data_IF_773481900071
#
_entry.id   IF_773481900071
#
_cell.length_a   1.000
_cell.length_b   1.000
_cell.length_c   1.000
_cell.angle_alpha   90.00
_cell.angle_beta   90.00
_cell.angle_gamma   90.00
#
_symmetry.space_group_name_H-M   'P 1'
#
loop_
_entity.id
_entity.type
_entity.pdbx_description
1 polymer ?
#
# COMPACT_ATOMS: atom_id res chain seq x y z
N UNK A 1 -0.61 -11.85 91.34
CA UNK A 1 -1.10 -9.78 90.66
C UNK A 1 -1.59 -10.16 89.23
N UNK A 2 -2.93 -9.83 89.45
CA UNK A 2 -4.15 -10.32 88.64
C UNK A 2 -4.42 -8.63 88.09
N UNK A 3 -3.75 -9.05 86.43
CA UNK A 3 -4.12 -8.18 85.25
C UNK A 3 -5.27 -8.36 84.68
N UNK A 4 -6.11 -7.32 86.02
CA UNK A 4 -7.56 -6.78 85.09
C UNK A 4 -7.74 -6.73 83.79
N UNK A 5 -7.68 -7.43 82.73
CA UNK A 5 -8.18 -7.07 81.41
C UNK A 5 -9.98 -5.89 81.22
N UNK A 6 -9.03 -4.71 81.60
CA UNK A 6 -10.31 -3.65 81.55
C UNK A 6 -11.51 -4.12 79.85
N UNK A 7 -12.84 -3.89 80.50
CA UNK A 7 -13.43 -4.43 79.35
C UNK A 7 -13.58 -2.98 77.75
N UNK A 8 -12.86 -2.38 78.21
CA UNK A 8 -12.87 -1.03 77.86
C UNK A 8 -11.68 -1.54 75.97
N UNK A 9 -10.96 -2.01 76.78
CA UNK A 9 -9.08 -1.90 75.39
C UNK A 9 -9.91 -2.76 74.82
N UNK A 10 -10.75 -4.31 75.39
CA UNK A 10 -11.38 -4.66 73.90
C UNK A 10 -11.95 -4.57 73.04
N UNK A 11 -12.83 -3.54 73.40
CA UNK A 11 -14.14 -2.78 72.23
C UNK A 11 -12.73 -1.67 71.39
N UNK A 12 -12.24 -0.98 72.37
CA UNK A 12 -11.83 -0.09 71.22
C UNK A 12 -10.65 -1.17 69.98
N UNK A 13 -10.14 -2.06 70.33
CA UNK A 13 -9.62 -3.09 69.81
C UNK A 13 -10.56 -3.31 68.65
N UNK A 14 -12.10 -3.72 68.53
CA UNK A 14 -12.86 -3.98 67.81
C UNK A 14 -12.99 -3.36 67.02
N UNK A 15 -13.58 -2.32 67.57
CA UNK A 15 -13.46 -0.88 67.25
C UNK A 15 -12.50 -0.75 65.68
N UNK A 16 -11.10 -0.36 66.18
CA UNK A 16 -9.93 -0.68 65.11
C UNK A 16 -9.86 -1.34 64.26
N UNK A 17 -10.23 -2.49 64.66
CA UNK A 17 -10.23 -4.06 63.40
C UNK A 17 -11.36 -3.80 62.78
N UNK A 18 -12.46 -3.28 63.14
CA UNK A 18 -14.07 -3.10 62.48
C UNK A 18 -13.52 -1.50 61.36
N UNK A 19 -12.90 -0.47 61.89
CA UNK A 19 -12.58 0.76 61.24
C UNK A 19 -11.33 -0.28 60.08
N UNK A 20 -10.34 -0.83 60.17
CA UNK A 20 -9.20 -1.10 59.20
C UNK A 20 -9.70 -2.26 58.65
N UNK A 21 -11.16 -3.05 58.62
CA UNK A 21 -11.67 -3.71 58.14
C UNK A 21 -12.43 -2.83 56.63
N UNK A 22 -13.34 -1.50 57.00
CA UNK A 22 -13.78 -0.60 56.27
C UNK A 22 -12.89 -0.09 55.56
N UNK A 23 -11.75 0.20 56.17
CA UNK A 23 -11.20 0.86 54.94
C UNK A 23 -10.35 0.02 53.57
N UNK A 24 -9.87 -1.03 54.14
CA UNK A 24 -9.62 -2.26 52.94
C UNK A 24 -10.73 -2.49 52.28
N UNK A 25 -11.95 -2.60 52.65
CA UNK A 25 -13.09 -3.31 51.90
C UNK A 25 -13.49 -1.73 50.71
N UNK A 26 -13.45 -0.63 51.38
CA UNK A 26 -13.39 0.38 50.25
C UNK A 26 -12.37 0.36 49.28
N UNK A 27 -10.84 0.57 49.61
CA UNK A 27 -9.91 0.26 49.15
C UNK A 27 -10.12 -0.86 47.99
N UNK A 28 -10.32 -1.83 47.90
CA UNK A 28 -10.61 -3.01 47.07
C UNK A 28 -11.40 -2.68 46.45
N UNK A 29 -13.01 -1.96 46.87
CA UNK A 29 -13.64 -1.63 45.86
C UNK A 29 -13.81 -0.68 45.11
N UNK A 30 -12.98 0.34 45.33
CA UNK A 30 -11.85 1.47 44.38
C UNK A 30 -11.25 0.68 43.23
N UNK A 31 -10.38 -0.11 43.57
CA UNK A 31 -9.31 -0.83 42.76
C UNK A 31 -10.27 -1.57 41.84
N UNK A 32 -11.11 -2.64 42.38
CA UNK A 32 -11.91 -3.09 41.16
C UNK A 32 -12.83 -2.53 40.30
N UNK A 33 -13.37 -1.02 40.64
CA UNK A 33 -14.61 -0.22 39.83
C UNK A 33 -13.21 0.24 38.94
N UNK A 34 -11.49 0.34 39.45
CA UNK A 34 -10.89 1.25 38.95
C UNK A 34 -10.36 0.32 37.30
N UNK A 35 -10.26 -1.09 37.61
CA UNK A 35 -9.95 -2.37 36.91
C UNK A 35 -10.95 -2.44 35.71
N UNK A 36 -12.29 -2.19 36.35
CA UNK A 36 -13.90 -2.48 35.63
C UNK A 36 -13.79 -1.66 34.54
N UNK A 37 -13.19 -0.22 34.90
CA UNK A 37 -13.34 0.96 34.16
C UNK A 37 -12.10 0.80 32.81
N UNK A 38 -10.89 0.63 33.24
CA UNK A 38 -9.51 0.35 32.08
C UNK A 38 -10.23 -0.85 31.00
N UNK A 39 -10.62 -2.12 32.28
CA UNK A 39 -11.64 -2.82 31.17
C UNK A 39 -12.30 -2.62 29.51
N UNK A 40 -13.44 -1.96 30.23
CA UNK A 40 -14.63 -1.09 29.39
C UNK A 40 -13.86 -0.69 28.06
N UNK A 41 -13.01 0.55 28.96
CA UNK A 41 -11.98 1.31 28.04
C UNK A 41 -11.08 0.47 26.80
N UNK A 42 -10.63 -0.61 27.29
CA UNK A 42 -9.75 -0.99 26.79
C UNK A 42 -10.70 -2.22 25.74
N UNK A 43 -11.69 -2.65 25.52
CA UNK A 43 -12.78 -2.86 24.61
C UNK A 43 -12.70 -2.33 23.62
N UNK A 44 -13.25 -0.78 23.75
CA UNK A 44 -13.64 0.20 23.12
C UNK A 44 -12.39 0.70 21.96
N UNK A 45 -11.39 0.58 22.41
CA UNK A 45 -10.15 0.46 22.02
C UNK A 45 -10.02 -0.78 20.46
N UNK A 46 -9.96 -1.80 21.38
CA UNK A 46 -9.77 -2.64 20.78
C UNK A 46 -10.96 -3.24 19.35
N UNK A 47 -11.97 -2.84 19.66
CA UNK A 47 -13.10 -2.36 18.55
C UNK A 47 -12.92 -1.31 17.37
N UNK A 48 -11.51 -0.58 17.36
CA UNK A 48 -11.57 0.05 16.75
C UNK A 48 -12.61 1.76 16.77
N UNK A 49 -13.26 1.96 17.56
CA UNK A 49 -13.85 2.80 17.62
C UNK A 49 -13.43 4.56 17.56
N UNK A 50 -14.15 5.19 17.11
CA UNK A 50 -13.45 6.59 16.58
C UNK A 50 -12.29 7.04 17.99
N UNK A 51 -10.94 7.56 17.64
CA UNK A 51 -10.40 8.23 19.00
C UNK A 51 -11.38 9.26 19.84
N UNK A 52 -11.93 10.12 19.24
CA UNK A 52 -13.02 10.94 19.70
C UNK A 52 -13.75 10.15 20.95
N UNK A 53 -14.46 9.51 20.67
CA UNK A 53 -15.65 8.51 21.37
C UNK A 53 -14.88 8.07 22.70
N UNK A 54 -13.74 7.56 22.18
CA UNK A 54 -12.51 7.20 23.30
C UNK A 54 -12.20 8.12 23.96
N UNK A 55 -11.92 9.12 23.66
CA UNK A 55 -11.01 10.51 24.59
C UNK A 55 -12.36 10.86 26.02
N UNK A 56 -13.45 10.94 25.06
CA UNK A 56 -14.77 10.96 25.79
C UNK A 56 -15.05 10.08 26.95
N UNK A 57 -15.28 8.99 26.62
CA UNK A 57 -15.48 8.23 27.71
C UNK A 57 -14.02 7.84 28.65
N UNK A 58 -13.06 7.73 27.78
CA UNK A 58 -12.07 8.07 29.58
C UNK A 58 -11.83 8.93 30.42
N UNK A 59 -12.09 10.50 29.82
CA UNK A 59 -12.07 11.66 30.90
C UNK A 59 -12.87 11.19 32.06
N UNK A 60 -14.65 10.93 30.92
CA UNK A 60 -15.60 10.49 32.07
C UNK A 60 -15.34 9.78 33.09
N UNK A 61 -14.45 8.41 32.78
CA UNK A 61 -14.39 7.46 33.69
C UNK A 61 -13.31 7.49 34.74
N UNK A 62 -12.25 8.30 34.16
CA UNK A 62 -10.76 8.87 35.06
C UNK A 62 -11.84 9.71 35.67
N UNK A 63 -12.35 11.07 35.67
CA UNK A 63 -12.93 11.82 36.73
C UNK A 63 -13.82 10.97 38.05
N UNK A 64 -14.82 9.84 37.65
CA UNK A 64 -15.36 9.46 38.40
C UNK A 64 -14.18 8.46 39.43
N UNK A 65 -13.25 7.77 38.94
CA UNK A 65 -12.35 6.70 39.49
C UNK A 65 -11.54 7.61 40.58
N UNK A 66 -10.90 9.07 40.14
CA UNK A 66 -10.27 9.62 40.74
C UNK A 66 -10.99 11.08 41.63
N UNK A 67 -12.60 11.23 41.79
CA UNK A 67 -13.58 11.43 42.41
C UNK A 67 -13.29 13.26 42.12
N UNK A 68 -12.66 13.58 40.88
CA UNK A 68 -12.53 14.99 40.68
C UNK A 68 -13.39 15.26 40.21
N UNK A 69 -13.20 17.29 40.08
CA UNK A 69 -14.13 18.14 40.00
C UNK A 69 -14.52 18.32 38.32
N UNK A 70 -13.54 18.36 38.11
CA UNK A 70 -13.34 18.55 35.95
C UNK A 70 -12.27 17.58 36.24
N UNK A 71 -11.66 16.69 34.34
CA UNK A 71 -11.34 16.14 33.57
C UNK A 71 -10.82 16.78 32.75
N UNK A 72 -9.44 16.61 32.11
CA UNK A 72 -9.50 16.99 30.35
C UNK A 72 -7.99 16.08 30.21
N UNK A 73 -8.13 16.19 28.54
CA UNK A 73 -7.52 15.50 27.46
C UNK A 73 -7.10 16.55 26.98
N UNK A 74 -6.04 16.90 26.72
CA UNK A 74 -5.19 17.74 25.97
C UNK A 74 -3.88 17.70 24.99
N UNK A 75 -4.10 18.22 23.83
CA UNK A 75 -2.93 17.94 23.03
C UNK A 75 -2.10 19.43 22.68
N UNK A 76 -0.58 18.88 23.10
CA UNK A 76 0.44 19.62 22.40
C UNK A 76 0.35 20.08 20.86
N UNK A 77 0.53 21.00 20.79
CA UNK A 77 0.63 21.55 18.86
C UNK A 77 2.00 21.97 18.78
N UNK A 78 2.46 21.77 18.01
CA UNK A 78 3.56 22.66 17.33
C UNK A 78 4.03 24.12 17.24
N UNK A 79 2.63 24.89 17.78
CA UNK A 79 3.00 26.34 17.71
C UNK A 79 3.31 26.69 19.60
N UNK A 80 3.55 25.65 20.43
CA UNK A 80 3.98 26.02 21.40
C UNK A 80 2.16 26.46 22.05
N UNK A 81 1.37 25.42 21.82
CA UNK A 81 -0.19 25.82 22.83
C UNK A 81 -0.66 24.37 22.29
N UNK A 82 -1.35 24.39 23.79
CA UNK A 82 -2.41 23.41 24.17
C UNK A 82 -3.50 23.44 23.14
N UNK A 83 -4.49 22.53 22.96
CA UNK A 83 -5.75 22.30 22.24
C UNK A 83 -6.72 21.12 23.44
N UNK A 84 -7.51 21.57 24.30
CA UNK A 84 -8.59 20.71 24.84
C UNK A 84 -9.53 19.81 23.89
N UNK A 85 -8.75 18.20 23.75
CA UNK A 85 -9.60 17.33 23.11
C UNK A 85 -10.94 16.53 23.70
N UNK A 86 -11.14 16.15 24.45
CA UNK A 86 -11.89 15.72 25.60
C UNK A 86 -12.03 16.50 27.09
N UNK A 87 -13.06 16.50 27.48
CA UNK A 87 -13.66 17.60 28.87
C UNK A 87 -14.86 16.59 29.57
N UNK A 88 -14.49 16.18 30.59
CA UNK A 88 -16.11 15.97 31.49
C UNK A 88 -15.60 16.68 32.82
N UNK A 89 -17.00 17.31 33.72
CA UNK A 89 -17.41 18.10 34.77
C UNK A 89 -18.25 17.17 35.88
N UNK A 90 -17.93 17.68 36.57
CA UNK A 90 -18.93 16.77 37.77
C UNK A 90 -20.15 17.58 37.55
N UNK A 91 -21.60 16.66 37.64
CA UNK A 91 -23.00 17.47 38.13
C UNK A 91 -22.93 18.43 39.02
N UNK A 92 -23.42 19.83 38.76
CA UNK A 92 -23.89 20.50 40.34
C UNK A 92 -22.26 21.84 40.59
N UNK A 93 -21.48 21.12 39.38
CA UNK A 93 -19.87 22.23 39.82
C UNK A 93 -19.91 23.16 38.72
N UNK A 94 -20.08 24.30 39.51
CA UNK A 94 -20.29 25.72 38.52
C UNK A 94 -18.58 25.99 38.16
N UNK A 95 -18.36 25.84 37.16
CA UNK A 95 -16.92 26.06 36.54
C UNK A 95 -17.20 26.41 35.19
N UNK A 96 -16.08 27.97 35.05
CA UNK A 96 -16.77 28.49 33.69
C UNK A 96 -15.76 27.58 32.98
N UNK A 97 -16.56 27.03 31.89
CA UNK A 97 -16.45 26.20 31.01
C UNK A 97 -15.63 26.23 29.79
N UNK A 98 -14.45 25.43 29.83
CA UNK A 98 -13.40 25.47 28.43
C UNK A 98 -13.76 24.28 27.73
N UNK A 99 -14.60 24.79 26.47
CA UNK A 99 -14.79 23.78 25.45
C UNK A 99 -13.83 23.13 24.80
N UNK A 100 -14.06 21.80 24.42
CA UNK A 100 -13.48 21.30 23.19
C UNK A 100 -13.00 22.36 22.39
N UNK A 101 -11.69 22.11 21.46
CA UNK A 101 -11.15 23.35 21.02
C UNK A 101 -10.60 24.11 21.55
N UNK A 102 -10.76 24.39 22.45
CA UNK A 102 -9.99 25.71 23.42
C UNK A 102 -8.67 25.57 23.28
N UNK A 103 -7.72 26.72 22.93
CA UNK A 103 -6.13 26.69 22.51
C UNK A 103 -5.74 27.56 23.99
N UNK A 104 -4.49 27.10 24.36
CA UNK A 104 -4.11 28.12 25.61
C UNK A 104 -2.42 27.74 25.57
N UNK A 105 -1.71 28.67 25.81
CA UNK A 105 -0.47 28.76 25.61
C UNK A 105 0.01 27.99 26.30
N UNK A 106 1.93 27.39 26.28
CA UNK A 106 2.21 26.35 27.12
C UNK A 106 2.97 27.42 27.84
N UNK A 107 3.08 27.94 29.29
CA UNK A 107 3.59 29.07 29.62
C UNK A 107 4.44 28.30 31.02
N UNK A 108 5.88 28.14 30.98
CA UNK A 108 6.03 27.40 32.13
C UNK A 108 6.19 27.13 33.17
N UNK A 109 5.31 28.71 33.81
CA UNK A 109 4.77 27.77 35.18
C UNK A 109 3.29 27.18 34.99
N UNK A 110 3.00 26.38 34.18
CA UNK A 110 1.73 25.67 33.85
C UNK A 110 1.81 24.39 34.24
N UNK A 111 1.21 23.59 34.84
CA UNK A 111 1.04 22.29 34.80
C UNK A 111 1.19 21.64 33.59
N UNK A 112 0.57 21.82 32.36
CA UNK A 112 1.05 21.54 31.02
C UNK A 112 2.27 21.56 30.94
N UNK A 113 3.29 22.66 31.04
CA UNK A 113 4.67 23.02 30.44
C UNK A 113 5.58 22.30 31.76
N UNK A 114 5.35 21.45 32.58
CA UNK A 114 5.85 21.10 33.51
C UNK A 114 5.76 19.48 32.92
N UNK A 115 4.85 18.68 32.84
CA UNK A 115 4.58 17.48 32.30
C UNK A 115 5.15 17.51 30.73
N UNK A 116 4.90 18.63 29.87
CA UNK A 116 6.07 18.01 28.54
C UNK A 116 7.21 18.24 28.49
N UNK A 117 7.83 19.32 29.61
CA UNK A 117 9.36 19.09 29.91
C UNK A 117 10.07 17.92 30.90
N UNK A 118 9.35 17.16 31.19
CA UNK A 118 9.81 16.26 32.25
C UNK A 118 9.24 14.74 31.41
N UNK A 119 8.36 14.67 30.97
CA UNK A 119 7.48 13.46 30.25
C UNK A 119 7.29 12.68 32.09
N UNK A 120 6.82 13.31 32.80
CA UNK A 120 6.62 12.32 33.80
C UNK A 120 5.28 13.42 34.71
N UNK A 121 4.52 12.44 35.18
CA UNK A 121 3.08 13.38 36.10
C UNK A 121 4.25 14.36 36.79
N UNK A 122 2.79 15.33 37.16
CA UNK A 122 2.93 16.69 37.84
C UNK A 122 1.71 17.24 38.26
N UNK A 123 2.24 17.76 39.77
CA UNK A 123 0.95 18.31 40.15
C UNK A 123 1.01 19.89 40.77
N UNK A 124 -0.13 20.44 40.81
CA UNK A 124 -0.36 21.79 41.58
C UNK A 124 -1.14 21.30 42.74
N UNK A 125 -0.47 21.49 43.58
CA UNK A 125 -1.11 21.43 45.20
C UNK A 125 -2.37 22.64 45.47
N UNK A 126 -1.51 24.20 44.65
CA UNK A 126 -2.46 24.92 45.45
C UNK A 126 -2.16 26.05 43.91
N UNK A 127 -3.24 26.43 42.78
CA UNK A 127 -3.22 27.65 42.14
C UNK A 127 -3.47 28.77 43.03
N UNK A 128 -3.76 28.87 44.26
CA UNK A 128 -3.72 30.77 44.93
C UNK A 128 -2.52 31.41 45.21
N UNK A 129 -1.48 30.40 45.00
CA UNK A 129 0.07 31.25 45.21
C UNK A 129 0.67 31.35 43.56
N UNK A 130 0.40 30.33 42.42
CA UNK A 130 0.99 30.77 41.59
C UNK A 130 0.67 31.46 40.53
N UNK A 131 2.00 32.15 40.24
CA UNK A 131 2.18 33.46 39.21
C UNK A 131 1.78 32.72 37.83
N UNK A 132 1.21 34.06 36.80
CA UNK A 132 1.16 33.54 35.27
C UNK A 132 -0.58 33.70 34.95
N UNK A 133 -0.83 34.04 33.65
CA UNK A 133 -1.70 34.56 32.83
C UNK A 133 -2.37 33.09 33.17
N UNK A 134 -1.85 31.69 32.93
CA UNK A 134 -2.79 30.67 32.77
C UNK A 134 -3.27 30.30 34.04
N UNK A 135 -2.51 30.32 35.13
CA UNK A 135 -3.31 30.16 36.36
C UNK A 135 -3.79 30.96 36.96
N UNK A 136 -4.29 32.37 36.59
CA UNK A 136 -5.00 33.38 36.85
C UNK A 136 -6.35 32.66 35.90
N UNK A 137 -6.25 32.05 35.11
CA UNK A 137 -7.31 31.90 34.11
C UNK A 137 -7.65 30.55 34.55
N UNK A 138 -7.19 29.50 35.07
CA UNK A 138 -7.38 28.29 35.52
C UNK A 138 -8.03 28.37 37.10
N UNK A 139 -7.60 29.51 38.23
CA UNK A 139 -7.74 30.65 39.27
C UNK A 139 -9.77 30.60 39.01
N UNK A 140 -10.30 31.59 38.16
CA UNK A 140 -11.04 31.92 37.80
C UNK A 140 -12.54 31.18 37.20
N UNK A 141 -11.53 29.59 36.77
CA UNK A 141 -12.91 28.75 36.78
C UNK A 141 -12.65 27.95 37.42
N UNK A 142 -12.07 28.41 38.83
CA UNK A 142 -12.75 27.52 40.48
C UNK A 142 -11.86 26.44 40.32
N UNK A 143 -10.61 26.14 39.89
CA UNK A 143 -9.91 25.15 40.13
C UNK A 143 -8.64 25.47 41.02
N UNK A 144 -8.64 24.74 42.12
CA UNK A 144 -7.63 25.39 43.22
C UNK A 144 -6.56 24.27 43.66
N UNK A 145 -6.71 22.85 42.97
CA UNK A 145 -5.45 21.59 42.59
C UNK A 145 -5.91 21.46 41.36
N UNK A 146 -4.26 20.62 41.15
CA UNK A 146 -4.63 19.81 39.27
C UNK A 146 -3.30 18.92 39.81
N UNK A 147 -3.50 17.77 38.98
CA UNK A 147 -2.57 16.83 38.71
C UNK A 147 -2.64 16.14 37.01
N UNK A 148 -1.40 16.30 36.38
CA UNK A 148 -1.60 15.99 35.25
C UNK A 148 -0.43 14.59 34.89
N UNK A 149 -0.91 14.02 34.43
CA UNK A 149 0.09 13.11 33.41
C UNK A 149 0.26 12.99 31.86
N UNK A 150 1.38 12.45 31.48
CA UNK A 150 1.58 12.32 30.21
C UNK A 150 0.81 11.59 29.42
N UNK A 151 0.31 12.15 28.43
CA UNK A 151 0.07 10.76 27.33
C UNK A 151 1.06 10.51 26.27
N UNK A 152 2.01 9.32 26.36
CA UNK A 152 2.70 8.92 25.85
C UNK A 152 2.33 8.02 24.00
N UNK A 153 2.85 8.63 23.06
CA UNK A 153 2.47 8.14 21.86
C UNK A 153 3.68 7.67 21.03
N UNK A 154 4.25 6.44 20.43
CA UNK A 154 5.78 6.57 20.02
C UNK A 154 6.80 6.80 20.72
N UNK A 155 6.68 7.10 22.17
CA UNK A 155 7.76 7.57 22.67
C UNK A 155 7.99 8.95 22.79
N UNK A 156 6.76 9.61 22.35
CA UNK A 156 6.67 11.22 22.54
C UNK A 156 5.38 11.72 23.28
N UNK A 157 5.64 12.28 24.03
CA UNK A 157 4.30 13.48 24.81
C UNK A 157 4.13 13.99 23.78
N UNK A 158 2.63 13.12 23.71
CA UNK A 158 1.68 13.65 22.80
C UNK A 158 0.84 14.69 23.23
N UNK A 159 0.18 14.56 24.03
CA UNK A 159 -0.57 15.41 25.25
C UNK A 159 -0.66 15.20 26.95
N UNK A 160 -1.47 15.69 27.28
CA UNK A 160 -1.21 15.12 28.97
C UNK A 160 -2.83 15.41 29.18
N UNK A 161 -3.60 14.03 30.08
CA UNK A 161 -4.24 13.95 31.24
C UNK A 161 -4.34 14.79 32.33
N UNK A 162 -5.34 15.81 32.52
CA UNK A 162 -5.75 16.61 33.85
C UNK A 162 -7.01 16.56 34.60
N UNK A 163 -6.57 16.21 35.82
CA UNK A 163 -7.71 16.17 37.04
C UNK A 163 -7.65 17.48 37.45
N UNK A 164 -8.44 18.20 38.02
CA UNK A 164 -8.83 19.31 38.87
C UNK A 164 -9.74 19.63 40.13
N UNK A 165 -9.92 19.84 41.16
CA UNK A 165 -10.42 19.68 42.25
C UNK A 165 -10.90 21.41 42.38
N UNK A 166 -11.64 21.96 42.80
CA UNK A 166 -12.38 22.69 43.02
C UNK A 166 -12.12 22.89 44.72
N UNK A 167 -12.60 22.02 45.92
CA UNK A 167 -11.96 21.49 46.84
C UNK A 167 -10.75 22.12 47.47
N UNK A 168 -10.57 22.63 48.60
CA UNK A 168 -9.35 23.42 49.44
C UNK A 168 -8.39 22.02 49.63
N UNK A 169 -7.07 22.47 49.29
CA UNK A 169 -6.24 21.51 49.47
C UNK A 169 -5.83 20.30 48.42
N UNK A 170 -4.38 19.55 48.78
CA UNK A 170 -4.12 18.65 47.91
C UNK A 170 -4.96 17.87 47.07
N UNK A 171 -4.49 17.27 45.94
CA UNK A 171 -5.33 16.14 45.97
C UNK A 171 -4.46 15.18 46.01
N UNK A 172 -5.53 13.42 46.37
CA UNK A 172 -4.70 12.20 46.59
C UNK A 172 -3.68 11.94 46.09
N UNK A 173 -2.46 11.62 47.19
CA UNK A 173 -1.34 11.22 47.01
C UNK A 173 -1.19 10.09 45.50
N UNK A 174 -2.36 9.31 45.41
CA UNK A 174 -2.29 8.39 44.37
C UNK A 174 -2.26 8.68 42.91
N UNK A 175 -3.39 9.69 42.79
CA UNK A 175 -4.22 10.60 42.14
C UNK A 175 -2.97 10.33 40.50
N UNK A 176 -1.98 10.57 40.79
CA UNK A 176 -1.27 10.14 39.19
C UNK A 176 -0.92 8.81 38.77
N UNK A 177 -0.65 7.96 40.20
CA UNK A 177 -0.62 6.27 39.40
C UNK A 177 -1.68 5.76 38.94
N UNK A 178 -2.94 6.33 39.17
CA UNK A 178 -4.27 6.11 38.72
C UNK A 178 -5.21 6.53 37.49
N UNK A 179 -4.07 7.93 36.99
CA UNK A 179 -4.35 8.52 36.00
C UNK A 179 -3.23 7.75 35.00
N UNK A 180 -2.11 7.54 35.08
CA UNK A 180 -1.16 6.73 34.25
C UNK A 180 -2.08 5.63 33.78
N UNK A 181 -2.41 4.78 33.78
CA UNK A 181 -3.45 3.57 33.56
C UNK A 181 -4.82 3.82 32.30
N UNK A 182 -5.36 5.29 32.34
CA UNK A 182 -6.23 5.69 31.39
C UNK A 182 -4.97 6.52 30.33
N UNK A 183 -3.91 7.17 30.58
CA UNK A 183 -3.44 8.08 29.88
C UNK A 183 -2.69 6.83 28.95
N UNK A 184 -2.31 5.65 29.70
CA UNK A 184 -1.31 4.41 28.72
C UNK A 184 -2.87 3.70 27.20
N UNK A 185 -3.86 4.15 28.01
CA UNK A 185 -5.03 3.60 27.34
C UNK A 185 -5.50 4.53 25.94
N UNK A 186 -5.19 5.87 26.37
CA UNK A 186 -4.97 7.20 25.35
C UNK A 186 -4.21 6.79 24.10
N UNK A 187 -2.89 6.56 24.98
CA UNK A 187 -2.05 6.73 24.15
C UNK A 187 -2.07 5.26 23.06
N UNK A 188 -2.49 3.94 23.34
CA UNK A 188 -2.88 3.21 22.98
C UNK A 188 -3.72 3.65 21.53
N UNK A 189 -4.55 4.04 21.94
CA UNK A 189 -5.99 4.24 20.87
C UNK A 189 -5.50 5.33 20.05
N UNK A 190 -4.80 6.64 20.34
CA UNK A 190 -4.15 7.84 19.29
C UNK A 190 -3.17 6.96 18.58
N UNK A 191 -2.20 5.99 19.07
CA UNK A 191 -1.53 4.90 17.88
C UNK A 191 -2.26 4.02 17.04
N UNK A 192 -3.25 3.59 17.64
CA UNK A 192 -4.30 2.86 16.69
C UNK A 192 -4.47 3.84 15.43
N UNK A 193 -5.07 4.67 15.65
CA UNK A 193 -6.12 5.79 14.89
C UNK A 193 -4.90 6.32 13.81
N UNK A 194 -3.58 6.65 14.38
CA UNK A 194 -2.71 6.96 13.25
C UNK A 194 -2.40 5.93 12.25
N UNK A 195 -2.00 4.64 12.90
CA UNK A 195 -2.22 3.60 12.03
C UNK A 195 -2.85 3.24 10.95
N UNK A 196 -4.22 3.57 11.57
CA UNK A 196 -5.55 2.70 10.64
C UNK A 196 -5.38 4.26 9.34
N UNK A 197 -5.27 5.75 9.81
CA UNK A 197 -5.25 6.61 8.90
C UNK A 197 -3.77 6.76 7.64
N UNK A 198 -2.73 5.98 8.61
CA UNK A 198 -1.91 6.10 7.77
C UNK A 198 -1.83 4.73 6.61
N UNK A 199 -2.47 3.35 6.95
CA UNK A 199 -3.17 2.34 6.06
C UNK A 199 -4.12 2.65 5.58
N UNK A 200 -5.10 3.83 5.82
CA UNK A 200 -6.42 4.04 4.71
C UNK A 200 -5.55 5.46 3.75
N UNK A 201 -4.67 6.14 3.96
CA UNK A 201 -3.90 6.67 2.79
C UNK A 201 -3.17 5.80 1.91
N UNK A 202 -2.40 4.84 2.50
CA UNK A 202 -1.85 3.75 1.45
C UNK A 202 -2.48 2.86 0.42
N UNK A 203 -3.59 2.52 0.99
CA UNK A 203 -4.85 1.88 0.41
C UNK A 203 -5.29 3.03 -0.64
N UNK A 204 -5.66 4.55 -0.51
CA UNK A 204 -6.46 5.37 -1.48
C UNK A 204 -5.34 5.60 -2.58
N UNK A 205 -3.53 5.50 -1.98
CA UNK A 205 -2.84 5.87 -3.43
C UNK A 205 -2.67 5.02 -4.12
N UNK A 206 -2.73 3.43 -3.22
CA UNK A 206 -2.33 2.27 -3.72
C UNK A 206 -3.67 2.28 -5.31
N UNK A 207 -5.26 2.86 -4.96
CA UNK A 207 -6.43 2.85 -5.28
C UNK A 207 -6.17 3.57 -6.84
N UNK A 208 -6.16 4.75 -6.18
CA UNK A 208 -5.23 6.02 -7.35
C UNK A 208 -4.71 5.46 -8.21
N UNK A 209 -3.77 4.85 -8.12
CA UNK A 209 -2.58 4.65 -8.98
C UNK A 209 -2.82 3.31 -9.78
N UNK A 210 -3.82 2.60 -9.22
CA UNK A 210 -4.26 1.21 -10.16
C UNK A 210 -5.34 2.16 -10.95
N UNK A 211 -5.88 2.93 -10.91
CA UNK A 211 -7.45 3.64 -11.60
C UNK A 211 -6.17 5.01 -12.60
N UNK A 212 -5.40 5.13 -12.33
CA UNK A 212 -4.42 5.96 -13.40
C UNK A 212 -3.95 5.27 -14.61
N UNK A 213 -2.82 3.92 -14.24
CA UNK A 213 -2.76 2.87 -15.06
C UNK A 213 -4.01 2.64 -15.69
N UNK A 214 -5.11 1.71 -15.32
CA UNK A 214 -6.39 1.76 -16.13
C UNK A 214 -6.34 2.81 -16.63
N UNK A 215 -6.65 3.82 -16.64
CA UNK A 215 -7.19 5.05 -18.08
C UNK A 215 -6.07 4.98 -19.09
N UNK A 216 -4.93 4.90 -18.83
CA UNK A 216 -4.05 4.94 -19.57
C UNK A 216 -3.84 3.39 -20.66
N UNK A 217 -3.92 2.33 -19.77
CA UNK A 217 -4.24 1.19 -20.87
C UNK A 217 -5.56 1.04 -21.48
N UNK A 218 -7.05 1.88 -21.11
CA UNK A 218 -7.79 1.58 -22.05
C UNK A 218 -8.10 3.12 -22.65
N UNK A 219 -6.75 3.75 -23.10
CA UNK A 219 -6.75 4.97 -23.96
C UNK A 219 -7.77 6.42 -23.55
N UNK A 220 -7.91 6.49 -22.33
CA UNK A 220 -8.87 7.81 -21.91
C UNK A 220 -7.85 8.60 -22.68
N UNK A 221 -8.63 10.08 -23.44
CA UNK A 221 -8.14 10.67 -23.84
C UNK A 221 -7.32 11.89 -22.58
N UNK A 222 -6.34 12.20 -22.88
CA UNK A 222 -5.63 12.72 -21.91
C UNK A 222 -4.80 14.42 -22.27
N UNK A 223 -5.16 15.53 -21.81
CA UNK A 223 -4.65 16.61 -22.56
C UNK A 223 -3.18 16.60 -21.65
N UNK A 224 -2.11 17.80 -21.99
CA UNK A 224 -1.09 17.73 -21.52
C UNK A 224 -0.46 17.61 -20.08
N UNK A 225 -1.46 18.65 -19.24
CA UNK A 225 -1.29 18.74 -18.14
C UNK A 225 -1.43 17.56 -16.98
N UNK A 226 -3.26 17.13 -17.70
CA UNK A 226 -3.48 15.97 -16.98
C UNK A 226 -2.58 14.57 -17.53
N UNK A 227 -1.87 14.58 -18.62
CA UNK A 227 -0.91 13.76 -18.46
C UNK A 227 0.69 13.76 -18.09
N UNK A 228 0.64 14.69 -17.38
CA UNK A 228 2.01 15.18 -16.96
C UNK A 228 1.61 14.87 -15.44
N UNK A 229 0.41 15.37 -15.28
CA UNK A 229 -0.15 14.93 -13.12
C UNK A 229 -0.03 13.30 -13.23
N UNK A 230 -0.67 12.14 -14.12
CA UNK A 230 -0.52 10.90 -14.19
C UNK A 230 1.08 9.84 -14.29
N UNK A 231 1.83 10.89 -15.15
CA UNK A 231 3.33 10.31 -15.36
C UNK A 231 3.75 10.64 -14.08
N UNK A 232 3.66 12.05 -12.86
CA UNK A 232 4.23 12.29 -11.56
C UNK A 232 3.86 11.33 -10.79
N UNK A 233 2.41 11.17 -10.51
CA UNK A 233 1.55 10.10 -9.75
C UNK A 233 2.31 8.97 -10.19
N UNK A 234 2.56 8.03 -10.88
CA UNK A 234 3.01 6.62 -11.26
C UNK A 234 4.25 6.78 -11.62
N UNK A 235 5.07 8.11 -11.20
CA UNK A 235 6.24 7.80 -11.07
C UNK A 235 7.15 7.70 -12.61
N UNK A 236 6.84 8.03 -13.22
CA UNK A 236 7.16 8.13 -14.61
C UNK A 236 7.67 8.83 -15.12
N UNK A 237 8.62 8.83 -16.09
CA UNK A 237 8.91 10.32 -16.87
C UNK A 237 7.83 10.54 -17.96
N UNK A 238 7.69 11.99 -18.15
CA UNK A 238 6.84 12.66 -19.64
C UNK A 238 7.13 11.88 -20.27
N UNK A 239 8.12 12.36 -20.67
CA UNK A 239 9.07 11.31 -22.12
C UNK A 239 9.45 9.91 -22.20
N UNK A 240 9.27 8.99 -23.18
CA UNK A 240 9.73 7.81 -23.41
C UNK A 240 11.71 7.84 -23.58
N UNK A 241 11.87 6.87 -23.95
CA UNK A 241 11.22 5.22 -24.45
C UNK A 241 10.71 4.74 -23.25
N UNK A 242 9.48 3.89 -24.02
CA UNK A 242 9.58 3.00 -23.28
C UNK A 242 8.52 1.94 -23.76
N UNK A 243 8.32 1.07 -23.02
CA UNK A 243 7.80 -0.57 -23.74
C UNK A 243 6.62 -0.82 -22.77
N UNK A 244 5.74 -1.99 -23.48
CA UNK A 244 4.72 -2.69 -22.24
C UNK A 244 5.13 -3.84 -22.50
N UNK A 245 5.22 -4.50 -21.15
CA UNK A 245 5.39 -6.05 -21.11
C UNK A 245 3.56 -6.30 -20.27
N UNK A 246 3.36 -7.25 -20.95
CA UNK A 246 2.10 -8.60 -20.40
C UNK A 246 2.40 -9.46 -20.38
N UNK A 247 2.51 -10.28 -18.82
CA UNK A 247 2.57 -11.27 -18.38
C UNK A 247 1.15 -12.46 -17.95
N UNK A 248 1.17 -13.53 -18.40
CA UNK A 248 -0.19 -14.35 -18.85
C UNK A 248 -0.27 -14.49 -16.92
N UNK A 249 -1.71 -14.50 -16.61
CA UNK A 249 -1.76 -15.35 -14.96
C UNK A 249 -2.02 -16.57 -15.37
N UNK A 250 -1.53 -17.58 -14.87
CA UNK A 250 -2.11 -18.89 -14.74
C UNK A 250 -3.61 -19.26 -13.76
N UNK A 251 -4.40 -20.06 -14.33
CA UNK A 251 -5.24 -20.06 -13.60
C UNK A 251 -4.64 -20.86 -12.35
N UNK A 252 -5.52 -20.03 -11.38
CA UNK A 252 -5.14 -20.23 -9.48
C UNK A 252 -3.66 -20.09 -9.21
N UNK A 253 -3.01 -19.80 -10.16
CA UNK A 253 -1.94 -18.75 -9.99
C UNK A 253 -1.53 -17.71 -9.36
N UNK A 254 -0.74 -17.54 -8.44
CA UNK A 254 -0.05 -15.98 -7.68
C UNK A 254 0.45 -14.82 -8.86
N UNK A 255 0.96 -13.42 -8.73
CA UNK A 255 1.36 -12.65 -9.36
C UNK A 255 2.55 -13.23 -10.43
N UNK A 256 2.30 -13.15 -11.82
CA UNK A 256 3.02 -13.83 -12.79
C UNK A 256 4.96 -13.09 -12.63
N UNK A 257 4.80 -12.04 -12.13
CA UNK A 257 5.85 -11.42 -11.89
C UNK A 257 6.26 -10.73 -10.29
N UNK A 258 6.12 -11.65 -9.55
CA UNK A 258 5.82 -10.66 -8.02
C UNK A 258 7.26 -10.27 -7.50
N UNK A 259 6.78 -8.88 -7.05
CA UNK A 259 7.91 -7.79 -6.75
C UNK A 259 8.74 -7.07 -8.16
N UNK A 260 7.95 -7.11 -9.28
CA UNK A 260 8.63 -7.43 -10.45
C UNK A 260 9.04 -5.51 -10.57
N UNK A 261 8.34 -4.45 -9.91
CA UNK A 261 8.50 -2.92 -9.90
C UNK A 261 10.32 -2.93 -9.09
N UNK A 262 10.02 -3.54 -7.95
CA UNK A 262 10.98 -3.38 -6.72
C UNK A 262 12.21 -3.80 -7.67
N UNK A 263 12.12 -5.01 -8.15
CA UNK A 263 13.51 -5.07 -8.89
C UNK A 263 13.84 -4.09 -9.77
N UNK A 264 13.01 -3.90 -11.06
CA UNK A 264 13.31 -2.77 -11.50
C UNK A 264 14.15 -1.96 -11.16
N UNK A 265 13.12 -1.08 -10.21
CA UNK A 265 13.96 0.13 -9.17
C UNK A 265 15.06 0.06 -8.94
N UNK A 266 16.02 -1.07 -8.33
CA UNK A 266 17.27 -1.36 -7.95
C UNK A 266 17.67 -1.59 -9.42
N UNK A 267 17.57 -1.68 -10.29
CA UNK A 267 17.74 -1.50 -11.66
C UNK A 267 18.03 -0.08 -12.31
N UNK A 268 17.55 0.72 -11.32
CA UNK A 268 17.25 2.36 -11.93
C UNK A 268 16.67 2.26 -13.30
N UNK A 269 15.24 1.44 -13.16
CA UNK A 269 14.46 1.19 -14.20
C UNK A 269 13.15 1.57 -13.49
N UNK A 270 13.19 2.93 -14.04
CA UNK A 270 11.17 3.62 -14.01
C UNK A 270 10.44 2.73 -14.41
N UNK A 271 8.86 2.05 -13.59
CA UNK A 271 8.36 1.20 -14.48
C UNK A 271 6.95 1.55 -12.98
N UNK A 272 5.42 1.61 -13.81
CA UNK A 272 3.98 1.00 -13.63
C UNK A 272 3.68 -0.24 -13.86
N UNK A 273 3.10 -0.55 -12.73
CA UNK A 273 2.38 -1.85 -12.78
C UNK A 273 1.21 -2.65 -12.67
N UNK A 274 0.33 -2.98 -12.78
CA UNK A 274 -1.20 -3.50 -13.29
C UNK A 274 -1.30 -5.06 -13.33
N UNK A 275 -1.48 -5.62 -12.18
CA UNK A 275 -2.27 -6.94 -11.96
C UNK A 275 -3.94 -6.86 -12.64
N UNK A 276 -3.96 -7.31 -13.79
CA UNK A 276 -5.85 -7.68 -14.23
C UNK A 276 -6.05 -9.04 -13.70
N UNK A 277 -7.07 -9.68 -14.35
CA UNK A 277 -7.60 -11.50 -13.94
C UNK A 277 -6.99 -12.17 -14.73
N UNK A 278 -6.35 -11.75 -16.15
CA UNK A 278 -6.27 -12.77 -16.67
C UNK A 278 -4.60 -12.68 -17.14
N UNK A 279 -4.06 -11.26 -16.54
CA UNK A 279 -2.69 -11.29 -17.12
C UNK A 279 -1.99 -9.63 -16.34
N UNK A 280 -1.11 -9.44 -16.22
CA UNK A 280 0.20 -8.69 -15.16
C UNK A 280 0.96 -7.56 -16.62
N UNK A 281 0.49 -6.40 -16.47
CA UNK A 281 0.50 -4.97 -17.25
C UNK A 281 2.15 -4.62 -16.41
N UNK A 282 3.07 -3.88 -17.15
CA UNK A 282 3.96 -3.31 -17.32
C UNK A 282 4.09 -1.93 -17.63
N UNK A 283 3.82 -0.42 -17.88
CA UNK A 283 4.77 0.40 -18.30
C UNK A 283 6.05 0.19 -18.19
N UNK A 284 7.47 0.23 -18.96
CA UNK A 284 8.73 0.33 -18.55
C UNK A 284 9.10 1.18 -19.22
N UNK A 285 10.25 2.03 -18.75
CA UNK A 285 10.94 3.21 -19.40
C UNK A 285 12.07 2.28 -19.70
N UNK A 286 12.86 2.43 -20.93
CA UNK A 286 13.78 2.05 -21.30
C UNK A 286 14.72 2.69 -22.34
N UNK A 287 15.94 3.11 -21.62
CA UNK A 287 16.12 4.32 -22.72
C UNK A 287 17.94 4.01 -23.67
N UNK A 288 17.90 2.57 -23.87
CA UNK A 288 18.94 1.91 -24.69
C UNK A 288 18.49 0.47 -24.73
N UNK A 289 19.40 -0.60 -26.16
CA UNK A 289 18.93 -1.46 -26.20
C UNK A 289 19.61 -2.59 -24.92
N UNK A 290 20.67 -2.51 -24.61
CA UNK A 290 21.25 -2.70 -22.91
C UNK A 290 20.73 -2.60 -22.04
N UNK A 291 19.68 -1.77 -21.65
CA UNK A 291 18.86 -1.64 -20.72
C UNK A 291 17.74 -2.74 -20.85
N UNK A 292 17.31 -2.43 -22.20
CA UNK A 292 16.04 -3.68 -22.67
C UNK A 292 16.55 -4.82 -22.41
N UNK A 293 17.65 -5.38 -22.88
CA UNK A 293 18.10 -6.61 -22.90
C UNK A 293 18.54 -7.37 -21.41
N UNK A 294 18.68 -6.06 -20.48
CA UNK A 294 18.67 -5.95 -19.11
C UNK A 294 17.34 -6.65 -18.20
N UNK A 295 16.61 -5.76 -18.96
CA UNK A 295 14.89 -5.74 -18.02
C UNK A 295 14.07 -7.20 -18.84
N UNK A 296 13.94 -7.70 -20.25
CA UNK A 296 14.13 -8.68 -20.38
C UNK A 296 15.09 -10.30 -19.97
N UNK A 297 16.19 -10.08 -19.64
CA UNK A 297 16.44 -10.92 -19.16
C UNK A 297 16.03 -11.24 -17.63
N UNK A 298 15.74 -10.64 -16.43
CA UNK A 298 15.47 -10.33 -15.47
C UNK A 298 13.54 -10.99 -15.88
N UNK A 299 12.96 -10.15 -16.54
CA UNK A 299 11.94 -11.04 -16.82
C UNK A 299 11.61 -12.56 -16.81
N UNK A 300 12.51 -12.94 -18.25
CA UNK A 300 12.89 -14.10 -18.20
C UNK A 300 12.72 -15.03 -17.26
N UNK A 301 13.68 -14.54 -16.25
CA UNK A 301 14.22 -15.55 -15.47
C UNK A 301 13.32 -15.28 -14.46
N UNK A 302 12.41 -14.86 -14.35
CA UNK A 302 11.25 -14.30 -13.18
C UNK A 302 10.01 -15.27 -13.69
N UNK A 303 9.55 -14.98 -14.87
CA UNK A 303 8.59 -15.28 -15.81
C UNK A 303 8.32 -16.78 -15.06
N UNK A 304 7.02 -17.56 -15.00
CA UNK A 304 6.23 -18.32 -15.04
C UNK A 304 5.50 -18.90 -16.08
N UNK A 305 5.43 -17.72 -16.84
CA UNK A 305 4.37 -18.26 -17.80
C UNK A 305 5.05 -17.11 -19.25
N UNK A 306 4.62 -17.00 -20.15
CA UNK A 306 4.95 -16.24 -21.26
C UNK A 306 4.73 -14.79 -21.64
N UNK A 307 5.60 -14.10 -21.53
CA UNK A 307 5.12 -13.22 -21.75
C UNK A 307 5.68 -12.25 -22.78
N UNK A 308 4.91 -11.43 -23.09
CA UNK A 308 4.94 -10.41 -24.60
C UNK A 308 5.33 -8.80 -24.23
N UNK A 309 6.86 -8.36 -24.97
CA UNK A 309 6.84 -7.19 -24.76
C UNK A 309 6.64 -6.51 -26.48
N UNK A 310 6.29 -5.13 -25.97
CA UNK A 310 5.67 -4.33 -27.02
C UNK A 310 6.84 -3.75 -27.69
N UNK A 311 6.73 -2.81 -29.08
CA UNK A 311 7.44 -1.97 -29.61
C UNK A 311 7.72 -0.84 -28.82
N UNK A 312 9.07 -0.32 -28.76
CA UNK A 312 8.86 1.34 -28.24
C UNK A 312 8.08 2.42 -28.65
N UNK A 313 8.09 2.80 -27.80
CA UNK A 313 6.90 4.47 -27.72
C UNK A 313 7.10 5.68 -26.92
N UNK A 314 6.80 6.12 -27.39
CA UNK A 314 7.48 7.59 -26.44
C UNK A 314 6.55 8.55 -25.87
N UNK A 315 5.26 8.45 -26.06
CA UNK A 315 4.24 9.26 -25.67
C UNK A 315 3.19 8.33 -24.45
N UNK A 316 2.67 8.57 -23.61
CA UNK A 316 2.29 7.88 -22.72
C UNK A 316 0.76 7.53 -23.17
N UNK A 317 0.24 8.38 -24.13
CA UNK A 317 -1.37 8.01 -25.09
C UNK A 317 -1.10 6.79 -25.94
N UNK A 318 0.25 6.46 -26.27
CA UNK A 318 0.55 5.47 -27.10
C UNK A 318 0.26 4.13 -26.30
N UNK A 319 -0.09 4.49 -25.26
CA UNK A 319 0.37 3.01 -24.18
C UNK A 319 -0.83 2.06 -24.84
N UNK A 320 -2.63 2.00 -25.14
CA UNK A 320 -3.21 1.05 -25.72
C UNK A 320 -2.57 0.57 -26.63
N UNK A 321 -2.05 1.00 -27.28
CA UNK A 321 -1.59 0.47 -28.89
C UNK A 321 -0.25 -0.56 -28.29
N UNK A 322 0.35 0.18 -27.36
CA UNK A 322 1.68 -0.85 -26.77
C UNK A 322 1.30 -2.21 -26.16
N UNK A 323 0.33 -1.91 -25.39
CA UNK A 323 -0.54 -3.10 -24.59
C UNK A 323 -0.98 -3.96 -25.50
N UNK A 324 -1.26 -3.42 -26.66
CA UNK A 324 -2.15 -4.52 -27.89
C UNK A 324 -0.82 -5.24 -28.46
N UNK A 325 -0.07 -4.43 -28.94
CA UNK A 325 0.96 -5.37 -29.55
C UNK A 325 1.56 -5.96 -28.70
N UNK A 326 2.04 -5.99 -27.05
CA UNK A 326 2.36 -6.81 -26.10
C UNK A 326 1.37 -7.87 -25.93
N UNK A 327 -0.21 -8.05 -25.81
CA UNK A 327 -0.96 -9.11 -26.38
C UNK A 327 -1.02 -10.01 -27.04
N UNK A 328 -0.53 -9.19 -28.52
CA UNK A 328 -0.58 -10.14 -29.65
C UNK A 328 1.11 -10.60 -29.41
N UNK A 329 1.80 -10.37 -29.16
CA UNK A 329 3.29 -10.89 -28.97
C UNK A 329 3.04 -12.47 -27.60
N UNK A 330 2.10 -12.09 -26.83
CA UNK A 330 1.70 -13.07 -25.42
C UNK A 330 1.32 -14.12 -26.06
N UNK A 331 0.27 -14.11 -27.24
CA UNK A 331 -0.36 -15.15 -27.87
C UNK A 331 0.20 -16.60 -28.82
N UNK A 332 2.08 -15.53 -28.68
CA UNK A 332 2.69 -15.99 -30.14
C UNK A 332 3.19 -16.77 -29.50
N UNK A 333 3.93 -18.09 -29.91
CA UNK A 333 4.90 -19.02 -29.48
C UNK A 333 6.20 -18.23 -29.17
N UNK A 334 7.04 -18.49 -27.93
CA UNK A 334 8.14 -17.92 -27.97
C UNK A 334 9.23 -18.40 -29.29
N UNK A 335 10.13 -17.66 -29.29
CA UNK A 335 10.86 -18.25 -30.34
C UNK A 335 12.03 -18.77 -29.04
N UNK A 336 12.33 -20.17 -29.60
CA UNK A 336 13.21 -20.83 -28.54
C UNK A 336 12.93 -21.02 -27.23
N UNK A 337 13.56 -21.22 -26.50
CA UNK A 337 13.35 -21.74 -24.56
C UNK A 337 12.88 -20.69 -23.95
N UNK A 338 13.06 -19.21 -24.75
CA UNK A 338 12.49 -18.03 -23.53
C UNK A 338 11.39 -17.94 -23.65
N UNK A 339 10.81 -17.95 -22.47
CA UNK A 339 9.65 -17.36 -22.03
C UNK A 339 8.99 -16.24 -22.61
N UNK A 340 9.64 -15.24 -22.99
CA UNK A 340 9.61 -13.73 -23.46
C UNK A 340 9.88 -13.53 -24.84
N UNK A 341 8.88 -13.49 -25.54
CA UNK A 341 8.14 -13.06 -26.87
C UNK A 341 8.52 -11.43 -26.90
N UNK A 342 9.10 -10.98 -27.75
CA UNK A 342 9.19 -9.76 -28.47
C UNK A 342 8.63 -9.17 -29.71
N UNK A 343 7.94 -7.96 -29.57
CA UNK A 343 6.78 -7.38 -30.66
C UNK A 343 8.21 -7.32 -31.98
N UNK A 344 8.36 -7.86 -32.96
CA UNK A 344 9.24 -7.83 -34.14
C UNK A 344 8.87 -6.19 -34.55
N UNK A 345 7.74 -6.01 -34.57
CA UNK A 345 7.11 -4.41 -35.55
C UNK A 345 6.92 -4.68 -37.21
N UNK A 346 7.45 -6.18 -37.42
CA UNK A 346 7.10 -6.60 -38.74
C UNK A 346 5.03 -6.88 -39.09
N UNK A 347 5.09 -6.55 -40.69
CA UNK A 347 3.58 -5.71 -41.05
C UNK A 347 2.76 -7.48 -40.82
N UNK A 348 3.82 -8.04 -41.05
CA UNK A 348 3.04 -10.26 -41.24
C UNK A 348 2.63 -10.15 -40.18
N UNK A 349 4.18 -10.11 -38.82
CA UNK A 349 3.81 -10.58 -37.95
C UNK A 349 2.78 -9.95 -36.57
N UNK A 350 2.03 -8.75 -37.58
CA UNK A 350 1.20 -7.97 -37.13
C UNK A 350 0.23 -8.86 -37.62
N UNK A 351 -0.37 -8.58 -38.71
CA UNK A 351 -1.40 -9.06 -39.64
C UNK A 351 -1.38 -11.09 -38.72
N UNK A 352 -0.74 -11.22 -38.64
CA UNK A 352 -0.72 -12.91 -38.00
C UNK A 352 -1.51 -12.92 -36.72
N UNK A 353 -1.06 -11.76 -35.84
CA UNK A 353 -1.88 -11.97 -34.54
C UNK A 353 -2.54 -11.15 -34.32
N UNK A 354 -3.19 -9.90 -35.25
CA UNK A 354 -4.27 -9.54 -34.95
C UNK A 354 -5.37 -10.35 -34.72
N UNK A 355 -6.00 -10.80 -35.23
CA UNK A 355 -6.86 -12.11 -35.02
C UNK A 355 -6.31 -13.66 -35.15
N UNK A 356 -5.83 -14.43 -34.19
CA UNK A 356 -5.19 -15.70 -34.91
C UNK A 356 -6.41 -16.61 -34.94
N UNK A 357 -7.41 -16.84 -34.76
CA UNK A 357 -8.69 -17.53 -35.26
C UNK A 357 -8.59 -17.71 -36.74
N UNK A 358 -8.87 -16.28 -37.13
CA UNK A 358 -8.91 -15.68 -38.45
C UNK A 358 -7.98 -16.38 -39.41
N UNK A 359 -6.91 -15.88 -38.76
CA UNK A 359 -5.53 -16.51 -39.71
C UNK A 359 -5.50 -17.46 -40.14
N UNK A 360 -5.49 -18.47 -38.67
CA UNK A 360 -5.14 -19.86 -38.93
C UNK A 360 -6.14 -20.44 -40.09
N UNK A 361 -7.41 -19.96 -39.81
CA UNK A 361 -8.09 -20.55 -40.73
C UNK A 361 -8.44 -19.83 -41.86
N UNK A 362 -7.69 -18.78 -42.10
CA UNK A 362 -7.28 -18.52 -43.92
C UNK A 362 -6.74 -18.95 -44.58
N UNK A 363 -4.94 -19.67 -43.58
CA UNK A 363 -4.00 -19.81 -44.13
C UNK A 363 -4.42 -21.62 -43.96
N UNK A 364 -5.61 -21.86 -43.33
CA UNK A 364 -5.23 -23.86 -42.88
C UNK A 364 -5.03 -24.37 -44.73
N UNK A 365 -5.93 -23.84 -45.71
CA UNK A 365 -5.60 -24.55 -46.68
C UNK A 365 -4.17 -24.73 -47.43
N UNK A 366 -3.25 -23.35 -47.26
CA UNK A 366 -1.57 -23.71 -47.53
C UNK A 366 -1.20 -24.64 -46.50
N UNK A 367 -1.35 -24.74 -45.12
CA UNK A 367 -0.28 -25.31 -44.24
C UNK A 367 -1.04 -26.54 -44.42
N UNK A 368 -2.25 -27.27 -44.70
CA UNK A 368 -2.77 -28.63 -44.83
C UNK A 368 -1.98 -29.47 -46.12
N UNK A 369 -1.29 -28.33 -46.64
CA UNK A 369 -0.71 -29.40 -47.82
C UNK A 369 1.03 -30.37 -47.25
N UNK A 370 1.12 -29.62 -46.15
CA UNK A 370 2.52 -30.14 -45.14
C UNK A 370 2.19 -30.96 -44.22
N UNK A 371 0.63 -31.31 -44.04
CA UNK A 371 0.38 -32.10 -42.89
C UNK A 371 0.32 -33.58 -43.25
N UNK A 372 0.89 -34.39 -43.84
CA UNK A 372 0.95 -35.49 -44.37
C UNK A 372 2.91 -35.79 -44.05
N UNK A 373 3.52 -34.75 -43.82
CA UNK A 373 4.87 -34.30 -43.99
C UNK A 373 5.27 -34.57 -42.29
N UNK A 374 6.67 -35.64 -42.09
CA UNK A 374 7.30 -35.43 -40.81
C UNK A 374 7.35 -34.28 -40.45
N UNK A 375 7.72 -33.71 -38.79
CA UNK A 375 7.68 -32.95 -38.44
C UNK A 375 8.86 -32.19 -38.98
N UNK A 376 9.93 -32.80 -38.74
CA UNK A 376 11.29 -32.21 -39.59
C UNK A 376 11.41 -32.19 -40.88
N UNK A 377 10.48 -32.40 -41.31
CA UNK A 377 10.64 -31.98 -42.93
C UNK A 377 10.00 -30.76 -43.13
N UNK A 378 8.73 -30.99 -42.75
CA UNK A 378 8.10 -29.33 -42.66
C UNK A 378 8.90 -28.55 -41.91
N UNK A 379 9.42 -28.54 -41.23
CA UNK A 379 10.41 -27.69 -40.44
C UNK A 379 11.27 -26.96 -41.58
N UNK A 380 12.17 -28.02 -42.38
CA UNK A 380 13.21 -27.96 -42.69
C UNK A 380 12.54 -27.07 -44.18
N UNK A 381 11.51 -27.17 -44.82
CA UNK A 381 10.79 -26.54 -46.01
C UNK A 381 10.28 -25.15 -45.37
N UNK A 382 9.64 -24.56 -44.14
CA UNK A 382 9.75 -23.48 -43.71
C UNK A 382 10.53 -22.92 -43.25
N UNK A 383 11.96 -23.49 -42.67
CA UNK A 383 12.91 -23.04 -42.65
C UNK A 383 13.97 -22.18 -43.53
N UNK A 384 13.90 -23.22 -44.74
CA UNK A 384 14.43 -22.49 -46.03
C UNK A 384 13.39 -21.33 -46.71
N UNK A 385 12.15 -21.78 -46.91
CA UNK A 385 11.49 -20.51 -47.28
C UNK A 385 11.76 -19.21 -46.50
N UNK A 386 12.05 -19.23 -45.34
CA UNK A 386 11.98 -18.11 -44.60
C UNK A 386 13.37 -17.54 -44.91
N UNK A 387 14.55 -18.01 -44.76
CA UNK A 387 16.00 -17.50 -45.08
C UNK A 387 16.01 -17.45 -46.86
N UNK A 388 15.19 -17.86 -47.82
CA UNK A 388 14.73 -17.09 -48.79
C UNK A 388 14.42 -15.92 -48.84
N UNK A 389 13.31 -15.82 -47.91
CA UNK A 389 12.74 -14.77 -47.92
C UNK A 389 13.49 -13.42 -47.33
N UNK A 390 14.44 -13.85 -46.66
CA UNK A 390 15.07 -12.83 -45.70
C UNK A 390 16.84 -12.44 -46.48
N UNK A 391 17.03 -13.53 -47.85
CA UNK A 391 17.77 -13.27 -48.24
C UNK A 391 17.87 -12.67 -49.89
N UNK A 392 16.84 -11.96 -49.64
CA UNK A 392 16.35 -10.93 -51.05
C UNK A 392 16.00 -11.96 -52.39
N UNK A 393 15.49 -13.46 -52.09
CA UNK A 393 15.27 -14.87 -52.78
C UNK A 393 16.45 -15.16 -53.39
N UNK A 394 18.01 -14.97 -53.27
CA UNK A 394 18.77 -15.38 -53.45
C UNK A 394 19.13 -16.81 -52.50
N UNK A 395 19.14 -17.90 -53.65
CA UNK A 395 19.58 -19.31 -53.93
C UNK A 395 20.81 -19.23 -53.29
N UNK A 396 21.69 -18.26 -53.41
CA UNK A 396 23.55 -19.02 -53.48
C UNK A 396 22.51 -18.43 -51.72
N UNK A 397 23.34 -17.39 -50.94
CA UNK A 397 22.72 -16.91 -49.80
C UNK A 397 21.95 -17.64 -48.97
N UNK A 398 20.70 -18.15 -49.29
CA UNK A 398 20.25 -19.62 -48.32
C UNK A 398 21.19 -20.94 -48.33
N UNK A 399 21.57 -21.02 -49.74
CA UNK A 399 22.64 -22.42 -49.46
C UNK A 399 23.68 -22.26 -48.61
N UNK A 400 24.59 -20.98 -48.46
CA UNK A 400 25.41 -20.71 -47.49
C UNK A 400 24.83 -20.91 -46.12
N UNK A 401 23.90 -20.13 -45.85
CA UNK A 401 23.30 -19.87 -44.72
C UNK A 401 22.98 -21.04 -44.07
N UNK A 402 22.46 -22.21 -44.65
CA UNK A 402 21.56 -23.11 -44.53
C UNK A 402 23.12 -24.52 -44.55
N UNK A 403 24.18 -24.24 -44.80
CA UNK A 403 25.28 -24.83 -45.58
C UNK A 403 24.79 -26.02 -46.13
N UNK A 404 24.13 -26.17 -47.15
CA UNK A 404 23.53 -26.74 -48.09
C UNK A 404 23.75 -26.45 -49.12
N UNK A 405 24.22 -27.53 -50.32
CA UNK A 405 23.97 -26.91 -51.51
C UNK A 405 22.61 -26.22 -52.68
N UNK A 406 23.15 -25.70 -53.39
CA UNK A 406 22.23 -24.46 -54.44
C UNK A 406 21.24 -25.25 -55.08
N UNK A 407 21.33 -26.40 -55.40
CA UNK A 407 20.70 -27.28 -55.70
C UNK A 407 19.20 -28.05 -54.71
N UNK A 408 19.66 -28.22 -53.81
CA UNK A 408 18.99 -28.65 -52.26
C UNK A 408 17.95 -27.27 -52.56
N UNK A 409 18.22 -26.37 -52.31
CA UNK A 409 17.65 -25.11 -51.89
C UNK A 409 16.67 -24.98 -53.05
N UNK A 410 17.28 -25.01 -54.26
CA UNK A 410 15.91 -25.18 -55.65
C UNK A 410 14.64 -26.12 -55.01
N UNK A 411 15.39 -27.13 -55.10
CA UNK A 411 14.50 -28.76 -55.32
C UNK A 411 13.55 -28.37 -53.72
N UNK A 412 14.12 -28.33 -52.37
CA UNK A 412 12.89 -27.76 -51.57
C UNK A 412 12.00 -26.56 -51.91
N UNK A 413 11.88 -25.61 -52.40
CA UNK A 413 11.65 -24.16 -53.03
C UNK A 413 10.59 -24.77 -53.85
N UNK A 414 11.11 -25.82 -55.04
CA UNK A 414 10.10 -26.44 -55.96
C UNK A 414 8.55 -27.32 -55.31
N UNK A 415 9.43 -28.18 -54.15
CA UNK A 415 8.48 -28.63 -53.69
C UNK A 415 7.39 -27.89 -52.66
N UNK A 416 7.70 -26.82 -51.84
CA UNK A 416 6.92 -25.67 -51.66
C UNK A 416 5.62 -25.29 -53.10
N UNK A 417 6.19 -24.87 -54.40
CA UNK A 417 5.48 -24.41 -55.11
C UNK A 417 4.71 -25.77 -55.33
N UNK A 418 5.11 -27.20 -55.25
CA UNK A 418 4.44 -28.05 -56.04
C UNK A 418 3.28 -28.31 -55.00
N UNK A 419 3.67 -28.45 -53.75
CA UNK A 419 2.70 -28.95 -52.41
C UNK A 419 1.29 -28.04 -52.59
N UNK A 420 1.91 -26.46 -52.80
CA UNK A 420 0.81 -25.70 -52.37
C UNK A 420 0.25 -24.80 -53.52
N UNK A 421 0.88 -25.53 -54.77
CA UNK A 421 -0.14 -24.93 -56.33
C UNK A 421 0.63 -23.40 -56.03
N UNK A 422 1.14 -22.60 -55.56
CA UNK A 422 1.60 -21.06 -55.40
C UNK A 422 2.93 -21.33 -56.21
N UNK A 423 3.01 -19.94 -57.19
CA UNK A 423 4.05 -19.64 -57.62
C UNK A 423 5.14 -18.74 -57.22
N UNK A 424 6.34 -19.15 -56.55
CA UNK A 424 7.39 -18.29 -56.18
C UNK A 424 8.01 -16.81 -57.16
N UNK A 425 7.64 -16.96 -58.65
CA UNK A 425 7.53 -15.86 -59.40
C UNK A 425 6.73 -14.78 -59.29
N UNK A 426 5.14 -15.31 -58.86
CA UNK A 426 3.93 -14.30 -58.63
C UNK A 426 4.25 -13.52 -57.30
N UNK A 427 4.33 -12.47 -57.15
CA UNK A 427 4.20 -11.43 -55.86
C UNK A 427 2.80 -12.05 -55.22
N UNK A 428 1.74 -11.77 -55.39
CA UNK A 428 0.98 -12.31 -54.82
C UNK A 428 0.83 -13.63 -54.16
N UNK A 429 1.47 -14.78 -54.69
CA UNK A 429 1.72 -16.09 -54.04
C UNK A 429 2.45 -15.80 -53.32
N UNK A 430 3.49 -15.43 -53.06
CA UNK A 430 4.80 -15.01 -52.84
C UNK A 430 4.07 -14.53 -50.95
N UNK A 431 3.29 -13.12 -51.42
CA UNK A 431 2.44 -12.79 -50.19
C UNK A 431 1.72 -13.82 -49.00
N UNK A 432 0.90 -14.81 -49.97
CA UNK A 432 -0.04 -15.55 -49.28
C UNK A 432 1.30 -16.80 -48.46
N UNK A 433 2.40 -17.26 -49.02
CA UNK A 433 2.60 -17.51 -48.17
C UNK A 433 3.68 -17.55 -47.51
N UNK A 434 4.32 -16.50 -47.45
CA UNK A 434 4.69 -15.15 -46.49
C UNK A 434 3.99 -15.18 -45.06
N UNK A 435 2.47 -14.95 -45.17
CA UNK A 435 1.59 -14.69 -44.27
C UNK A 435 1.51 -16.05 -43.78
N UNK A 436 0.90 -18.01 -44.52
CA UNK A 436 0.99 -18.62 -44.32
C UNK A 436 2.20 -18.97 -43.31
N UNK A 437 3.16 -19.27 -43.60
CA UNK A 437 4.70 -19.68 -42.63
C UNK A 437 4.45 -18.32 -41.53
N UNK A 438 4.39 -17.38 -41.73
CA UNK A 438 4.22 -16.47 -40.39
C UNK A 438 3.28 -16.95 -39.37
N UNK A 439 1.82 -17.19 -39.95
CA UNK A 439 1.10 -17.63 -38.99
C UNK A 439 1.03 -19.28 -38.07
N UNK A 440 2.58 -20.09 -38.96
CA UNK A 440 2.50 -21.31 -38.68
C UNK A 440 3.49 -20.83 -37.77
N UNK A 441 5.02 -20.54 -37.80
CA UNK A 441 5.50 -20.03 -36.77
C UNK A 441 5.04 -19.57 -36.06
N UNK A 442 4.16 -18.09 -35.30
CA UNK A 442 3.93 -18.11 -34.35
C UNK A 442 2.24 -18.37 -33.16
N UNK A 443 1.55 -19.16 -34.58
CA UNK A 443 0.04 -19.60 -33.88
C UNK A 443 0.59 -21.53 -33.74
N UNK A 444 1.01 -22.27 -34.68
CA UNK A 444 1.27 -23.33 -34.91
C UNK A 444 2.57 -24.28 -34.45
#
# INVERSE_FOLDING_TARGET
MDERHTPGALADRQLDLALDNSLLYEEYRRLADEQAALRRLATLVARGVEPSEVFDAVVKEMRRCVSAHTAGLWRYESSGEITKVATAEHPGTRLIKWPVGTRIPVDDSTLAAMVQRTGRPARMDSYETSLGSIAARVRAVGVRAAVGVPVIVDGRVWGLVAVGSVAPGPMPADTEARLSGFAELIGTAVAAGYRDEQKRQLVDDASRRSSLIDSLLEGRAFDDCSLSEVAEHLRLPKIGPFVVIAAAVRFGGGEPLPVIESKLRSLDVYSAWRLLPDWQVGIVRVTSDQQLDRVVALVSRMALDRVGVSARFNDLRETPQAVHFAKVTLRGRPDGSSPVAMFDGTILATAALAVPEVMVKSVGSVLACFGDLPDEEREILCETFRVWQDTDASVGAVAELLCCHPNTVRHRLRRIEKRTGRCLSRPRDIAELCLAFEVHRRLI
#
